data_IF_785374378573
#
_entry.id   IF_785374378573
#
_cell.length_a   1.000
_cell.length_b   1.000
_cell.length_c   1.000
_cell.angle_alpha   90.00
_cell.angle_beta   90.00
_cell.angle_gamma   90.00
#
_symmetry.space_group_name_H-M   'P 1'
#
loop_
_entity.id
_entity.type
_entity.pdbx_description
1 polymer ?
#
# COMPACT_ATOMS: atom_id res chain seq x y z
N UNK A 1 -9.57 4.36 14.36
CA UNK A 1 -9.35 3.55 15.46
C UNK A 1 -8.50 3.88 16.26
N UNK A 2 -8.47 3.63 17.83
CA UNK A 2 -7.24 3.47 18.65
C UNK A 2 -6.13 2.51 18.14
N UNK A 3 -6.08 1.60 17.27
CA UNK A 3 -5.36 0.49 17.15
C UNK A 3 -4.83 0.34 15.54
N UNK A 4 -5.18 1.59 14.90
CA UNK A 4 -5.04 1.60 13.50
C UNK A 4 -3.80 2.52 13.13
N UNK A 5 -3.01 2.05 12.67
CA UNK A 5 -1.80 3.06 12.01
C UNK A 5 -1.64 3.32 10.54
N UNK A 6 -1.42 4.54 10.26
CA UNK A 6 -1.14 4.61 8.15
C UNK A 6 0.96 4.37 8.65
N UNK A 7 1.11 3.40 7.27
CA UNK A 7 2.42 3.61 7.38
C UNK A 7 3.04 3.74 5.94
N UNK A 8 3.96 4.35 5.47
CA UNK A 8 4.48 4.25 4.29
C UNK A 8 5.81 3.99 3.79
N UNK A 9 6.54 3.68 3.25
CA UNK A 9 7.52 2.53 3.32
C UNK A 9 8.22 2.71 1.62
N UNK A 10 9.39 2.96 1.57
CA UNK A 10 9.65 2.09 0.56
C UNK A 10 10.86 0.63 0.56
N UNK A 11 10.40 -0.20 0.72
CA UNK A 11 10.63 -1.21 0.96
C UNK A 11 10.53 -2.71 0.64
N UNK A 12 10.80 -3.27 -0.44
CA UNK A 12 10.09 -4.46 -1.26
C UNK A 12 10.98 -6.03 -0.13
N UNK A 13 10.78 -5.30 0.85
CA UNK A 13 11.27 -7.07 2.39
C UNK A 13 10.38 -7.72 2.37
N UNK A 14 10.17 -8.88 2.33
CA UNK A 14 9.13 -9.33 2.53
C UNK A 14 8.80 -9.76 3.95
N UNK A 15 7.19 -9.39 4.31
CA UNK A 15 6.45 -8.92 5.52
C UNK A 15 7.55 -7.82 6.17
N UNK A 16 8.48 -6.84 5.76
CA UNK A 16 8.67 -6.10 6.48
C UNK A 16 7.96 -5.58 7.79
N UNK A 17 6.17 -4.82 7.15
CA UNK A 17 5.38 -4.18 7.84
C UNK A 17 5.48 -5.39 9.31
N UNK A 18 4.92 -6.24 9.22
CA UNK A 18 4.80 -7.10 9.92
C UNK A 18 6.18 -7.40 11.44
N UNK A 19 7.31 -7.89 10.30
CA UNK A 19 8.58 -7.91 10.77
C UNK A 19 8.81 -6.73 12.33
N UNK A 20 8.56 -5.42 11.39
CA UNK A 20 8.28 -4.29 12.40
C UNK A 20 7.67 -4.14 13.35
N UNK A 21 6.12 -4.51 13.55
CA UNK A 21 5.83 -4.37 14.60
C UNK A 21 5.76 -5.51 16.07
N UNK A 22 6.50 -6.97 15.09
CA UNK A 22 6.77 -7.57 15.91
C UNK A 22 7.46 -7.45 17.01
N UNK A 23 9.09 -6.84 16.09
CA UNK A 23 9.99 -6.35 16.75
C UNK A 23 9.76 -5.67 18.14
N UNK A 24 8.86 -4.99 17.82
CA UNK A 24 7.86 -3.91 18.97
C UNK A 24 6.95 -4.41 20.26
N UNK A 25 6.78 -6.56 19.95
CA UNK A 25 5.67 -6.50 20.35
C UNK A 25 4.50 -6.35 19.90
N UNK A 26 4.40 -6.26 18.85
CA UNK A 26 3.10 -6.00 18.45
C UNK A 26 2.25 -6.90 17.56
N UNK A 27 1.36 -7.50 17.78
CA UNK A 27 0.72 -8.39 16.72
C UNK A 27 -0.03 -8.07 15.48
N UNK A 28 0.20 -7.81 14.14
CA UNK A 28 -0.68 -7.30 13.32
C UNK A 28 -1.58 -8.16 12.56
N UNK A 29 -2.75 -7.67 13.06
CA UNK A 29 -4.25 -8.38 12.96
C UNK A 29 -4.78 -8.37 11.74
N UNK A 30 -4.44 -7.22 10.73
CA UNK A 30 -4.93 -7.15 9.17
C UNK A 30 -4.14 -6.16 8.96
N UNK A 31 -3.33 -6.37 7.59
CA UNK A 31 -2.62 -5.05 6.73
C UNK A 31 -3.38 -4.94 5.24
N UNK A 32 -3.64 -3.94 5.02
CA UNK A 32 -4.22 -3.45 3.99
C UNK A 32 -3.46 -2.59 3.23
N UNK A 33 -2.70 -2.44 2.29
CA UNK A 33 -1.92 -2.26 1.34
C UNK A 33 -3.63 -0.70 0.79
N UNK A 34 -3.17 0.22 1.07
CA UNK A 34 -4.19 1.28 0.39
C UNK A 34 -3.84 1.87 -0.92
N UNK A 35 -2.37 2.12 -0.75
CA UNK A 35 -1.96 3.12 -1.68
C UNK A 35 -0.71 2.69 -2.24
N UNK A 36 0.03 2.56 -3.46
CA UNK A 36 0.56 2.10 -4.17
C UNK A 36 1.60 2.77 -5.56
N UNK A 37 2.56 3.73 -5.58
CA UNK A 37 2.76 4.55 -6.52
C UNK A 37 1.81 5.30 -7.17
N UNK A 38 0.91 6.32 -6.57
CA UNK A 38 0.15 7.07 -7.10
C UNK A 38 -1.16 6.66 -7.05
N UNK A 39 -1.56 5.00 -7.29
CA UNK A 39 -2.67 4.44 -6.86
C UNK A 39 -3.12 4.62 -6.05
N UNK A 40 -4.41 4.75 -5.63
CA UNK A 40 -5.43 3.75 -4.72
C UNK A 40 -6.46 2.86 -5.18
N UNK A 41 -6.46 2.20 -4.06
CA UNK A 41 -7.93 1.08 -4.74
C UNK A 41 -9.13 1.66 -4.07
N UNK A 42 -9.16 3.46 -4.50
CA UNK A 42 -10.72 3.68 -3.91
C UNK A 42 -11.84 3.81 -5.32
N UNK A 43 -12.74 3.13 -5.33
CA UNK A 43 -13.69 3.13 -6.02
C UNK A 43 -13.45 1.38 -6.59
N UNK A 44 -12.33 0.42 -6.25
CA UNK A 44 -12.44 -0.86 -6.85
C UNK A 44 -13.09 -1.84 -5.49
N UNK A 45 -13.54 -2.35 -6.18
CA UNK A 45 -14.67 -3.79 -4.79
C UNK A 45 -13.47 -5.06 -4.95
N UNK A 46 -13.61 -5.67 -3.81
CA UNK A 46 -12.60 -6.45 -3.00
C UNK A 46 -12.62 -7.51 -4.47
N UNK A 47 -11.84 -8.41 -4.46
CA UNK A 47 -11.58 -9.39 -5.73
C UNK A 47 -11.48 -8.79 -7.48
N UNK A 48 -11.89 -7.66 -7.17
CA UNK A 48 -12.01 -7.02 -8.89
C UNK A 48 -10.64 -6.65 -9.45
N UNK A 49 -10.44 -6.24 -10.27
CA UNK A 49 -9.65 -5.34 -10.96
C UNK A 49 -10.07 -4.44 -11.92
N UNK A 50 -9.41 -3.48 -12.72
CA UNK A 50 -9.59 -2.48 -13.62
C UNK A 50 -7.97 -2.35 -14.24
N UNK A 51 -8.60 -1.93 -15.69
CA UNK A 51 -7.75 -0.83 -16.29
C UNK A 51 -7.04 0.15 -16.16
N UNK A 52 -5.87 0.73 -15.88
CA UNK A 52 -5.32 1.89 -15.77
C UNK A 52 -5.76 3.27 -16.42
N UNK A 53 -6.49 4.21 -16.36
CA UNK A 53 -6.11 5.10 -17.03
C UNK A 53 -4.84 5.71 -18.09
N UNK A 54 -5.17 5.82 -19.10
CA UNK A 54 -3.83 6.84 -19.65
C UNK A 54 -2.97 7.82 -18.30
N UNK A 55 -3.59 8.33 -17.83
CA UNK A 55 -3.06 9.41 -17.10
C UNK A 55 -2.16 8.67 -15.97
N UNK A 56 -2.60 7.34 -15.24
CA UNK A 56 -2.16 6.44 -14.45
C UNK A 56 -1.23 6.04 -14.91
N UNK A 57 -1.01 5.56 -15.85
CA UNK A 57 -0.01 4.95 -16.74
C UNK A 57 0.90 5.92 -17.02
N UNK A 58 1.07 6.79 -17.84
CA UNK A 58 2.37 7.93 -17.83
C UNK A 58 2.88 8.42 -16.50
N UNK A 59 1.49 8.53 -15.54
CA UNK A 59 2.26 8.90 -13.97
C UNK A 59 3.14 7.74 -13.21
N UNK A 60 2.96 6.52 -13.36
CA UNK A 60 3.37 5.43 -13.24
C UNK A 60 4.79 5.52 -14.04
N UNK A 61 4.89 5.69 -15.67
CA UNK A 61 5.85 5.63 -16.09
C UNK A 61 7.33 6.86 -16.36
N UNK A 62 6.67 7.98 -15.67
CA UNK A 62 7.55 9.12 -15.05
C UNK A 62 8.38 9.08 -14.13
N UNK A 63 7.83 8.08 -12.73
CA UNK A 63 7.85 7.64 -11.70
C UNK A 63 7.30 9.15 -10.65
N UNK A 64 6.17 9.84 -10.52
CA UNK A 64 6.09 10.98 -10.70
C UNK A 64 5.80 11.42 -8.82
N UNK A 65 5.96 10.03 -8.50
CA UNK A 65 5.64 9.88 -6.86
C UNK A 65 6.76 9.10 -5.95
N UNK A 66 7.87 9.11 -7.00
CA UNK A 66 8.97 8.72 -5.93
C UNK A 66 10.02 10.19 -5.73
#
# INVERSE_FOLDING_TARGET
NKKEVGLEIHSGKNRIVRRMFEALGYRVDKLDRVYFGGLTKKNLQRGKWRLLSEKEVNMLKMNAYE
#
